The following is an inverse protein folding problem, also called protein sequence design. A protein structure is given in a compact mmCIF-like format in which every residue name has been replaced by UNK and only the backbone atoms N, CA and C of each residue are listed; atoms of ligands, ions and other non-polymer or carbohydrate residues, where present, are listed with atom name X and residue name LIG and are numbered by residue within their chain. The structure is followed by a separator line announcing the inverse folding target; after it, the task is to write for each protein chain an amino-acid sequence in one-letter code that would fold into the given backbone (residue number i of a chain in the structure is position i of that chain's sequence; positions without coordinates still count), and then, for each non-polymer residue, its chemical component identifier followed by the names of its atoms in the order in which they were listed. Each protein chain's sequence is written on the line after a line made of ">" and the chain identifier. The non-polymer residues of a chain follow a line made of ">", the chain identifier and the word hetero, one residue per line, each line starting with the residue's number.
data_IF_657049631330
#
_entry.id   IF_657049631330
#
_cell.length_a   1.000
_cell.length_b   1.000
_cell.length_c   1.000
_cell.angle_alpha   90.00
_cell.angle_beta   90.00
_cell.angle_gamma   90.00
#
_symmetry.space_group_name_H-M   'P 1'
#
loop_
_entity.id
_entity.type
_entity.pdbx_description
1 polymer ?
#
# COMPACT_ATOMS: atom_id res chain seq x y z
N UNK A 1 45.43 35.64 -68.43
CA UNK A 1 44.46 34.83 -68.54
C UNK A 1 44.65 33.36 -67.68
N UNK A 2 43.68 33.23 -66.63
CA UNK A 2 42.99 32.28 -66.04
C UNK A 2 41.70 32.96 -65.23
N UNK A 3 40.95 32.08 -65.65
CA UNK A 3 39.34 31.68 -65.49
C UNK A 3 39.16 30.61 -64.92
N UNK A 4 39.51 30.39 -63.66
CA UNK A 4 38.74 29.32 -62.84
C UNK A 4 38.10 29.36 -61.69
N UNK A 5 37.00 29.93 -62.19
CA UNK A 5 35.60 28.76 -61.57
C UNK A 5 35.87 28.65 -59.97
N UNK A 6 35.13 28.80 -59.18
CA UNK A 6 33.80 29.32 -59.09
C UNK A 6 33.15 27.94 -59.01
N UNK A 7 33.72 27.02 -58.34
CA UNK A 7 33.05 25.98 -57.68
C UNK A 7 33.70 25.46 -56.17
N UNK A 8 33.01 25.66 -55.06
CA UNK A 8 31.72 24.61 -54.88
C UNK A 8 30.77 25.43 -53.37
N UNK A 9 29.98 26.13 -53.55
CA UNK A 9 29.35 26.55 -51.98
C UNK A 9 28.31 25.38 -51.98
N UNK A 10 28.40 24.90 -50.43
CA UNK A 10 27.13 24.08 -50.05
C UNK A 10 27.24 22.67 -50.04
N UNK A 11 27.82 22.61 -48.81
CA UNK A 11 26.73 21.17 -47.93
C UNK A 11 26.39 22.06 -46.63
N UNK A 12 25.44 22.71 -46.77
CA UNK A 12 24.61 23.02 -45.59
C UNK A 12 24.25 21.66 -44.97
N UNK A 13 24.23 21.36 -43.77
CA UNK A 13 23.73 20.43 -43.29
C UNK A 13 23.73 20.46 -41.92
N UNK A 14 23.22 21.56 -41.14
CA UNK A 14 23.32 21.91 -39.71
C UNK A 14 22.30 20.78 -38.81
N UNK A 15 22.69 19.49 -38.42
CA UNK A 15 21.47 18.71 -37.92
C UNK A 15 21.49 19.33 -36.37
N UNK A 16 21.23 20.39 -36.57
CA UNK A 16 19.94 21.20 -35.30
C UNK A 16 18.93 19.91 -35.15
N UNK A 17 19.25 19.52 -34.17
CA UNK A 17 18.41 17.95 -33.44
C UNK A 17 17.31 18.68 -32.74
N UNK A 18 16.13 18.83 -33.02
CA UNK A 18 15.06 19.58 -32.87
C UNK A 18 14.79 18.65 -31.43
N UNK A 19 15.21 19.02 -30.55
CA UNK A 19 14.99 17.53 -29.38
C UNK A 19 13.34 18.56 -28.52
N UNK A 20 11.87 17.84 -29.19
CA UNK A 20 10.92 17.97 -28.75
C UNK A 20 11.30 17.98 -27.07
N UNK A 21 11.11 18.70 -26.08
CA UNK A 21 10.57 18.57 -24.58
C UNK A 21 9.01 17.29 -24.63
N UNK A 22 9.91 16.31 -24.00
CA UNK A 22 9.11 15.19 -23.57
C UNK A 22 7.42 15.73 -22.66
N UNK A 23 6.45 15.68 -22.53
CA UNK A 23 5.09 16.14 -22.49
C UNK A 23 5.74 15.91 -20.55
N UNK A 24 5.85 16.92 -19.76
CA UNK A 24 5.99 16.20 -18.79
C UNK A 24 5.11 15.60 -17.57
N UNK A 25 5.68 14.36 -17.31
CA UNK A 25 4.80 13.55 -16.86
C UNK A 25 4.39 13.78 -15.53
N UNK A 26 2.91 13.58 -15.13
CA UNK A 26 2.55 14.33 -13.78
C UNK A 26 3.40 13.77 -12.94
N UNK A 27 3.74 14.46 -11.57
CA UNK A 27 4.37 13.59 -10.68
C UNK A 27 3.75 12.40 -10.33
N UNK A 28 4.69 11.05 -10.54
CA UNK A 28 3.92 10.17 -9.55
C UNK A 28 3.54 10.29 -8.57
N UNK A 29 1.95 10.00 -8.70
CA UNK A 29 1.24 10.28 -6.52
C UNK A 29 1.93 8.92 -6.10
N UNK A 30 3.16 9.55 -5.10
CA UNK A 30 3.68 8.93 -4.08
C UNK A 30 2.52 7.92 -3.48
N UNK A 31 2.78 6.54 -3.36
CA UNK A 31 2.39 6.01 -3.01
C UNK A 31 2.13 5.70 -1.15
N UNK A 32 0.66 5.63 -0.74
CA UNK A 32 0.46 5.45 0.59
C UNK A 32 1.33 4.69 1.23
N UNK A 33 1.65 5.49 2.35
CA UNK A 33 2.46 3.91 2.97
C UNK A 33 1.66 3.39 3.62
N UNK A 34 2.50 1.84 3.87
CA UNK A 34 1.69 0.77 5.12
C UNK A 34 1.96 1.48 6.34
N UNK A 35 0.84 1.35 7.34
CA UNK A 35 0.69 1.35 8.87
C UNK A 35 1.34 0.74 9.79
N UNK A 36 2.36 0.46 10.34
CA UNK A 36 2.30 -0.34 11.68
C UNK A 36 1.93 -0.14 13.01
N UNK A 37 1.41 -0.56 13.53
CA UNK A 37 1.01 -0.20 15.24
C UNK A 37 1.58 -1.62 16.11
N UNK A 38 2.23 -1.49 16.97
CA UNK A 38 2.44 -2.45 17.91
C UNK A 38 1.06 -2.04 19.19
N UNK A 39 0.67 -3.01 19.51
CA UNK A 39 -0.69 -2.95 20.45
C UNK A 39 -0.14 -3.31 21.47
N UNK A 40 -0.20 -2.37 22.70
CA UNK A 40 -0.66 -2.49 24.38
C UNK A 40 -1.54 -3.58 24.57
N UNK A 41 -1.66 -4.37 24.39
CA UNK A 41 -2.52 -5.52 25.10
C UNK A 41 -2.12 -6.47 26.26
N UNK A 42 -1.00 -5.54 27.03
CA UNK A 42 -0.40 -5.90 28.36
C UNK A 42 0.50 -7.17 27.89
N UNK A 43 0.09 -8.72 28.38
CA UNK A 43 0.93 -9.54 27.97
C UNK A 43 0.74 -10.38 26.74
N UNK A 44 1.76 -10.49 26.34
CA UNK A 44 2.04 -11.06 24.92
C UNK A 44 2.25 -9.98 23.78
N UNK A 45 2.28 -10.29 22.32
CA UNK A 45 2.31 -9.20 21.50
C UNK A 45 1.32 -9.41 20.45
N UNK A 46 1.29 -8.22 20.02
CA UNK A 46 0.15 -7.68 18.83
C UNK A 46 0.58 -7.00 17.93
N UNK A 47 0.75 -6.76 16.99
CA UNK A 47 0.88 -6.06 15.71
C UNK A 47 -0.08 -5.52 14.61
N UNK A 48 -0.63 -4.65 14.84
CA UNK A 48 -1.79 -4.18 13.36
C UNK A 48 -1.04 -3.71 12.21
N UNK A 49 -1.20 -4.19 11.09
CA UNK A 49 -0.46 -3.86 9.74
C UNK A 49 -1.87 -3.38 8.82
N UNK A 50 -2.05 -1.89 8.77
CA UNK A 50 -2.65 -1.25 7.26
C UNK A 50 -2.46 -1.20 6.11
N UNK A 51 -2.20 -2.09 4.86
CA UNK A 51 -1.40 -1.94 3.83
C UNK A 51 -1.90 -0.34 3.14
N UNK A 52 -1.80 0.41 2.00
CA UNK A 52 -2.65 1.38 1.57
C UNK A 52 -3.65 1.62 0.91
N UNK A 53 -4.25 0.04 0.36
CA UNK A 53 -4.71 -0.39 -0.27
C UNK A 53 -6.14 -0.69 0.95
N UNK A 54 -6.02 -0.90 2.08
CA UNK A 54 -6.99 -0.90 3.31
C UNK A 54 -7.41 -2.44 3.82
N UNK A 55 -6.42 -3.03 3.51
CA UNK A 55 -5.96 -4.36 4.09
C UNK A 55 -5.47 -4.68 5.05
N UNK A 56 -6.22 -5.42 5.77
CA UNK A 56 -5.81 -5.46 7.58
C UNK A 56 -5.26 -6.83 8.04
N UNK A 57 -4.10 -6.98 8.15
CA UNK A 57 -3.47 -8.09 8.73
C UNK A 57 -2.96 -7.90 10.32
N UNK A 58 -3.39 -8.82 11.41
CA UNK A 58 -2.79 -8.91 12.57
C UNK A 58 -1.61 -10.11 12.88
N UNK A 59 -0.61 -9.37 13.31
CA UNK A 59 0.40 -10.51 14.13
C UNK A 59 0.56 -10.73 15.58
N UNK A 60 0.05 -12.08 15.57
CA UNK A 60 -0.30 -12.14 17.80
C UNK A 60 -1.52 -11.74 17.81
N UNK A 61 -1.77 -12.20 18.88
CA UNK A 61 -3.20 -11.54 19.51
C UNK A 61 -2.90 -11.90 21.20
N UNK A 62 -1.72 -12.10 21.96
CA UNK A 62 -1.80 -12.59 23.28
C UNK A 62 -2.81 -12.88 24.00
N UNK A 63 -2.84 -13.77 25.25
CA UNK A 63 -3.56 -14.33 26.05
C UNK A 63 -4.73 -13.28 26.63
N UNK A 64 -4.25 -11.71 26.47
CA UNK A 64 -4.79 -11.47 27.67
C UNK A 64 -6.59 -10.46 27.12
N UNK A 65 -6.87 -11.27 25.80
CA UNK A 65 -8.76 -10.74 25.48
C UNK A 65 -8.30 -9.36 25.29
N UNK A 66 -7.77 -8.61 25.41
CA UNK A 66 -7.89 -7.11 25.23
C UNK A 66 -7.50 -6.73 24.13
N UNK A 67 -7.17 -7.35 23.01
CA UNK A 67 -7.05 -7.29 21.99
C UNK A 67 -8.68 -7.09 20.77
N UNK A 68 -9.48 -7.70 21.33
CA UNK A 68 -11.05 -7.19 20.60
C UNK A 68 -11.22 -6.01 20.58
N UNK A 69 -11.60 -5.35 21.87
CA UNK A 69 -12.02 -4.15 21.91
C UNK A 69 -10.86 -2.96 21.94
N UNK A 70 -9.55 -3.28 21.65
CA UNK A 70 -8.79 -2.53 20.96
C UNK A 70 -8.59 -2.13 19.30
N UNK A 71 -8.92 -3.14 18.59
CA UNK A 71 -9.25 -3.58 17.53
C UNK A 71 -11.16 -2.29 17.04
N UNK A 72 -11.57 -2.90 18.05
CA UNK A 72 -13.01 -2.03 17.85
C UNK A 72 -12.61 -0.43 17.95
N UNK A 73 -12.10 -0.18 18.78
CA UNK A 73 -11.67 1.53 19.02
C UNK A 73 -10.63 1.83 18.40
N UNK A 74 -10.19 0.82 17.37
CA UNK A 74 -9.26 1.42 16.04
C UNK A 74 -10.45 1.06 15.02
N UNK A 75 -11.28 0.47 14.95
CA UNK A 75 -12.40 0.89 13.69
C UNK A 75 -12.01 -0.50 12.91
N UNK A 76 -10.86 -1.24 13.13
CA UNK A 76 -10.69 -2.83 12.55
C UNK A 76 -12.18 -3.26 12.77
N UNK A 77 -13.01 -3.67 11.49
CA UNK A 77 -13.96 -4.94 11.51
C UNK A 77 -13.92 -6.31 10.87
N UNK A 78 -12.70 -5.88 10.13
CA UNK A 78 -11.74 -6.99 9.58
C UNK A 78 -10.78 -6.97 9.49
N UNK A 79 -10.07 -8.51 9.50
CA UNK A 79 -8.63 -9.06 9.65
C UNK A 79 -8.49 -9.72 7.96
N UNK A 80 -7.63 -9.75 7.09
CA UNK A 80 -7.56 -10.37 6.03
C UNK A 80 -6.68 -11.36 6.17
N UNK A 81 -5.39 -11.60 7.09
CA UNK A 81 -4.37 -12.06 7.20
C UNK A 81 -4.49 -11.96 8.72
N UNK A 82 -3.88 -13.11 9.37
CA UNK A 82 -3.27 -13.26 11.12
C UNK A 82 -2.66 -14.03 10.59
N UNK A 83 -1.05 -13.52 11.39
CA UNK A 83 -0.06 -14.28 11.54
C UNK A 83 0.24 -14.84 13.01
N UNK A 84 0.67 -16.03 13.47
CA UNK A 84 0.78 -16.40 14.14
C UNK A 84 2.10 -17.25 14.54
N UNK A 85 2.90 -16.30 15.17
CA UNK A 85 4.53 -16.37 15.45
C UNK A 85 4.99 -18.14 16.28
N UNK A 86 4.01 -18.39 17.24
CA UNK A 86 3.94 -19.20 17.90
C UNK A 86 2.59 -20.23 18.41
N UNK A 87 2.67 -21.33 18.52
CA UNK A 87 1.40 -22.31 18.91
C UNK A 87 0.63 -22.01 20.19
N UNK A 88 0.07 -21.22 20.61
CA UNK A 88 -0.63 -21.13 21.99
C UNK A 88 -2.32 -21.06 21.39
N UNK A 89 -2.53 -21.89 22.80
CA UNK A 89 -3.97 -22.46 22.27
C UNK A 89 -5.07 -21.79 22.75
N UNK A 90 -5.06 -20.60 22.31
CA UNK A 90 -6.36 -20.03 22.35
C UNK A 90 -7.08 -18.82 20.83
N UNK A 91 -6.76 -19.39 20.20
CA UNK A 91 -7.38 -18.79 19.13
C UNK A 91 -8.41 -19.31 17.45
N UNK A 92 -9.35 -19.74 18.76
CA UNK A 92 -10.80 -19.98 17.30
C UNK A 92 -12.14 -19.28 18.59
N UNK A 93 -12.69 -17.91 18.59
CA UNK A 93 -14.13 -17.71 18.55
C UNK A 93 -13.95 -16.75 17.28
N UNK A 94 -14.55 -17.59 16.41
CA UNK A 94 -15.49 -16.64 15.23
C UNK A 94 -16.36 -16.15 15.86
N UNK A 95 -16.19 -14.23 15.83
CA UNK A 95 -17.45 -13.52 16.35
C UNK A 95 -18.34 -13.60 14.61
N UNK A 96 -19.56 -14.29 14.92
CA UNK A 96 -20.43 -14.01 13.54
C UNK A 96 -21.79 -13.62 13.85
N UNK A 97 -21.54 -11.84 14.42
CA UNK A 97 -23.19 -11.73 15.03
C UNK A 97 -23.68 -11.41 13.63
N UNK A 98 -24.72 -12.20 12.94
CA UNK A 98 -25.81 -12.27 11.93
C UNK A 98 -26.75 -11.34 12.38
N UNK A 99 -27.00 -10.65 12.11
CA UNK A 99 -28.88 -9.81 12.32
C UNK A 99 -29.84 -10.36 12.08
N UNK A 100 -30.91 -10.27 13.22
CA UNK A 100 -32.13 -10.99 13.21
C UNK A 100 -32.87 -11.70 12.09
N UNK A 101 -33.36 -12.55 12.77
CA UNK A 101 -34.82 -12.87 12.09
C UNK A 101 -35.81 -12.91 13.11
N UNK A 102 -36.71 -11.89 13.66
CA UNK A 102 -37.71 -11.99 14.39
C UNK A 102 -38.59 -12.90 13.69
N UNK A 103 -39.10 -14.12 14.55
CA UNK A 103 -40.55 -15.56 14.54
C UNK A 103 -41.62 -14.96 15.13
N UNK A 104 -42.26 -13.73 14.47
CA UNK A 104 -43.87 -13.58 14.97
C UNK A 104 -44.27 -14.96 14.85
N UNK A 105 -44.70 -15.90 15.60
CA UNK A 105 -46.09 -16.49 16.26
C UNK A 105 -46.12 -16.35 17.14
#
# INVERSE_FOLDING_TARGET
>A
MNRLAARLLLVVGLALGASSPAPAQPPAEAPNPALVQVLDIGQGDAILIRSPEGKVALVDAGPSGRIVPLLEALGVTTIDLVVVSHHHTDHVRRVTTRPDHRETR
#
